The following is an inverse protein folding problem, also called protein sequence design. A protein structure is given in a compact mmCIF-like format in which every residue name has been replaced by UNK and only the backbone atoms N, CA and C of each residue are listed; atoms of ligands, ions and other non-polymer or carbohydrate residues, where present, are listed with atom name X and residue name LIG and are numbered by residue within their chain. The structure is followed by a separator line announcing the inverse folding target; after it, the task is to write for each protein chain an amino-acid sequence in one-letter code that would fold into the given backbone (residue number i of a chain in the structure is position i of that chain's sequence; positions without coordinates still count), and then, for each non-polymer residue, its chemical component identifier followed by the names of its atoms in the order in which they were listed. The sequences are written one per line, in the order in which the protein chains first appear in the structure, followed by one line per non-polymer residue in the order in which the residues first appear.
data_IF_263400911708
#
_entry.id   IF_263400911708
#
_cell.length_a   1.000
_cell.length_b   1.000
_cell.length_c   1.000
_cell.angle_alpha   90.00
_cell.angle_beta   90.00
_cell.angle_gamma   90.00
#
_symmetry.space_group_name_H-M   'P 1'
#
loop_
_entity.id
_entity.type
_entity.pdbx_description
1 polymer ?
#
# COMPACT_ATOMS: atom_id res chain seq x y z
N UNK A 1 56.55 53.18 10.30
CA UNK A 1 56.08 52.58 9.79
C UNK A 1 56.47 52.00 8.81
N UNK A 2 57.70 50.56 8.93
CA UNK A 2 58.40 50.28 8.12
C UNK A 2 58.17 49.64 6.48
N UNK A 3 57.62 49.90 6.00
CA UNK A 3 57.37 48.34 4.31
C UNK A 3 58.61 48.03 4.61
N UNK A 4 58.46 46.25 4.70
CA UNK A 4 59.37 45.35 4.12
C UNK A 4 58.98 45.00 3.47
N UNK A 5 60.42 45.65 2.42
CA UNK A 5 59.99 45.19 0.84
C UNK A 5 61.05 43.74 0.64
N UNK A 6 61.02 42.59 0.76
CA UNK A 6 60.98 41.64 0.19
C UNK A 6 62.74 41.61 -0.45
N UNK A 7 63.95 40.46 0.21
CA UNK A 7 64.73 40.71 0.07
C UNK A 7 64.90 39.56 -1.88
N UNK A 8 65.07 40.75 -2.85
CA UNK A 8 65.50 39.82 -3.68
C UNK A 8 65.99 39.30 -4.68
N UNK A 9 66.79 38.21 -3.62
CA UNK A 9 67.18 36.92 -3.64
C UNK A 9 67.07 36.63 -5.42
N UNK A 10 68.29 36.39 -5.99
CA UNK A 10 68.80 36.15 -7.65
C UNK A 10 67.60 35.10 -7.68
N UNK A 11 67.52 34.11 -7.34
CA UNK A 11 66.85 33.28 -7.61
C UNK A 11 65.20 33.03 -7.41
N UNK A 12 64.84 34.14 -6.89
CA UNK A 12 63.29 34.27 -6.86
C UNK A 12 63.26 35.48 -8.31
N UNK A 13 63.92 36.20 -8.72
CA UNK A 13 63.66 36.67 -9.90
C UNK A 13 63.36 36.51 -11.18
N UNK A 14 63.95 35.04 -11.64
CA UNK A 14 63.05 34.14 -12.63
C UNK A 14 62.01 33.24 -12.28
N UNK A 15 61.58 32.98 -11.06
CA UNK A 15 60.42 32.62 -10.57
C UNK A 15 58.71 33.08 -11.38
N UNK A 16 58.40 33.19 -12.32
CA UNK A 16 57.57 33.41 -13.13
C UNK A 16 55.95 33.30 -12.15
N UNK A 17 55.33 33.92 -11.76
CA UNK A 17 54.24 33.65 -10.65
C UNK A 17 53.01 33.30 -12.19
N UNK A 18 52.77 32.02 -11.82
CA UNK A 18 51.67 30.85 -12.10
C UNK A 18 50.43 31.94 -12.47
N UNK A 19 50.23 32.38 -12.67
CA UNK A 19 48.38 33.17 -12.75
C UNK A 19 47.55 31.66 -12.56
N UNK A 20 47.06 32.14 -11.59
CA UNK A 20 45.67 30.71 -11.19
C UNK A 20 45.30 30.82 -11.98
N UNK A 21 44.66 29.65 -13.07
CA UNK A 21 43.84 29.32 -14.14
C UNK A 21 42.55 29.72 -13.59
N UNK A 22 41.53 30.51 -14.13
CA UNK A 22 40.21 31.00 -13.90
C UNK A 22 39.42 29.84 -13.56
N UNK A 23 38.55 29.67 -12.44
CA UNK A 23 38.05 28.51 -12.08
C UNK A 23 37.17 27.77 -13.17
N UNK A 24 37.67 26.30 -13.30
CA UNK A 24 36.77 25.71 -14.36
C UNK A 24 35.23 25.91 -13.99
N UNK A 25 34.48 26.43 -14.61
CA UNK A 25 33.17 26.03 -14.51
C UNK A 25 32.98 24.64 -14.40
N UNK A 26 32.72 24.13 -13.20
CA UNK A 26 31.72 22.19 -13.39
C UNK A 26 31.02 22.31 -13.71
N UNK A 27 29.78 23.65 -14.13
CA UNK A 27 28.50 23.81 -14.91
C UNK A 27 28.63 23.32 -16.42
N UNK A 28 28.36 22.34 -16.34
CA UNK A 28 28.42 21.71 -18.21
C UNK A 28 27.71 23.06 -18.71
N UNK A 29 28.23 23.63 -20.02
CA UNK A 29 27.83 24.32 -20.95
C UNK A 29 26.99 23.32 -22.21
N UNK A 30 27.21 22.36 -22.26
CA UNK A 30 26.60 21.43 -23.08
C UNK A 30 25.14 21.11 -23.01
N UNK A 31 24.56 20.89 -24.61
CA UNK A 31 23.06 20.12 -24.59
C UNK A 31 23.62 19.11 -24.26
N UNK A 32 24.26 18.20 -24.08
CA UNK A 32 24.07 17.13 -23.64
C UNK A 32 23.61 16.76 -22.08
N UNK A 33 23.46 18.20 -21.23
CA UNK A 33 23.04 18.02 -20.17
C UNK A 33 21.40 18.06 -20.55
N UNK A 34 21.31 18.99 -21.04
CA UNK A 34 19.67 19.32 -21.64
C UNK A 34 18.64 17.61 -21.78
N UNK A 35 19.71 17.15 -22.64
CA UNK A 35 19.53 16.01 -22.86
C UNK A 35 19.22 15.01 -21.73
N UNK A 36 20.15 14.72 -21.42
CA UNK A 36 19.97 14.41 -19.30
C UNK A 36 18.93 14.72 -18.68
N UNK A 37 18.84 15.79 -18.56
CA UNK A 37 17.40 16.21 -18.06
C UNK A 37 16.12 16.16 -18.57
N UNK A 38 16.19 15.77 -20.25
CA UNK A 38 15.21 15.44 -20.53
C UNK A 38 14.44 14.24 -20.45
N UNK A 39 15.38 13.36 -20.87
CA UNK A 39 15.75 11.87 -20.17
C UNK A 39 14.93 11.37 -18.68
N UNK A 40 15.59 11.95 -17.87
CA UNK A 40 15.55 11.97 -16.05
C UNK A 40 14.23 12.35 -15.61
N UNK A 41 13.88 13.51 -16.36
CA UNK A 41 11.99 13.94 -16.42
C UNK A 41 11.48 13.08 -17.20
N UNK A 42 11.72 12.20 -18.41
CA UNK A 42 10.59 11.36 -18.96
C UNK A 42 10.62 10.12 -17.76
N UNK A 43 11.65 9.81 -17.44
CA UNK A 43 12.03 8.93 -15.96
C UNK A 43 11.01 9.17 -14.86
N UNK A 44 11.23 9.84 -14.02
CA UNK A 44 10.31 10.71 -13.15
C UNK A 44 8.89 10.37 -13.67
N UNK A 45 8.05 11.48 -14.78
CA UNK A 45 6.90 11.24 -15.24
C UNK A 45 6.28 9.48 -15.11
N UNK A 46 7.05 8.81 -15.98
CA UNK A 46 6.39 7.05 -16.01
C UNK A 46 6.66 6.92 -14.49
N UNK A 47 7.41 6.96 -13.45
CA UNK A 47 7.68 6.33 -12.32
C UNK A 47 6.49 7.05 -11.90
N UNK A 48 6.19 8.55 -11.82
CA UNK A 48 5.08 8.65 -10.80
C UNK A 48 3.46 8.36 -11.13
N UNK A 49 3.86 8.32 -12.64
CA UNK A 49 2.29 7.37 -13.37
C UNK A 49 2.30 6.64 -12.77
N UNK A 50 3.14 5.73 -12.90
CA UNK A 50 2.71 3.97 -12.37
C UNK A 50 2.85 4.24 -10.44
N UNK A 51 3.40 5.08 -10.07
CA UNK A 51 3.37 5.36 -8.42
C UNK A 51 1.93 5.72 -8.26
N UNK A 52 1.57 6.58 -8.84
CA UNK A 52 -0.32 7.10 -8.80
C UNK A 52 -1.09 6.22 -9.14
N UNK A 53 -0.63 4.78 -10.41
CA UNK A 53 -2.01 3.94 -10.44
C UNK A 53 -1.77 3.21 -9.19
N UNK A 54 -0.67 2.66 -8.92
CA UNK A 54 -0.66 1.90 -7.97
C UNK A 54 -1.01 2.30 -6.70
N UNK A 55 -0.81 3.40 -5.97
CA UNK A 55 -1.39 4.72 -5.15
C UNK A 55 -3.34 4.46 -5.33
N UNK A 56 -3.70 4.66 -6.34
CA UNK A 56 -4.79 4.49 -6.69
C UNK A 56 -5.67 3.11 -6.26
N UNK A 57 -5.02 2.67 -6.76
CA UNK A 57 -5.26 0.77 -6.98
C UNK A 57 -5.24 0.23 -5.96
N UNK A 58 -4.17 0.97 -4.57
CA UNK A 58 -4.84 0.45 -2.97
C UNK A 58 -5.48 1.39 -2.01
N UNK A 59 -6.00 2.56 -2.79
CA UNK A 59 -7.03 3.46 -1.85
C UNK A 59 -8.49 2.70 -1.43
N UNK A 60 -9.04 1.62 -1.69
CA UNK A 60 -9.52 0.97 -1.73
C UNK A 60 -9.29 -0.31 -0.14
N UNK A 61 -8.16 -0.49 -0.25
CA UNK A 61 -8.18 -1.39 0.52
C UNK A 61 -7.30 -0.39 2.04
N UNK A 62 -6.94 0.92 1.97
CA UNK A 62 -6.75 1.90 2.68
C UNK A 62 -8.11 2.12 3.42
N UNK A 63 -9.51 2.51 3.16
CA UNK A 63 -10.50 2.79 3.58
C UNK A 63 -11.10 1.40 4.43
N UNK A 64 -10.76 0.52 3.65
CA UNK A 64 -11.37 -0.67 4.38
C UNK A 64 -10.55 -1.42 5.58
N UNK A 65 -9.31 -0.87 5.87
CA UNK A 65 -8.75 -1.02 7.00
C UNK A 65 -9.11 -0.03 7.95
N UNK A 66 -9.22 0.85 7.69
CA UNK A 66 -9.57 2.21 8.56
C UNK A 66 -11.25 1.96 8.78
N UNK A 67 -11.88 1.60 8.16
CA UNK A 67 -13.42 1.28 8.47
C UNK A 67 -13.40 -0.10 9.68
N UNK A 68 -12.44 -1.01 8.99
CA UNK A 68 -12.55 -2.40 10.10
C UNK A 68 -11.82 -1.90 11.65
N UNK A 69 -11.38 -1.47 11.42
CA UNK A 69 -10.17 -0.33 12.48
C UNK A 69 -11.60 0.09 13.79
N UNK A 70 -12.54 1.06 12.33
CA UNK A 70 -13.22 1.54 13.77
C UNK A 70 -14.57 0.68 14.24
N UNK A 71 -14.36 -0.54 13.30
CA UNK A 71 -15.76 -1.27 13.81
C UNK A 71 -14.79 -2.21 14.94
N UNK A 72 -13.91 -2.74 14.82
CA UNK A 72 -12.94 -2.82 16.12
C UNK A 72 -12.84 -2.59 17.16
N UNK A 73 -13.16 -0.94 17.14
CA UNK A 73 -13.20 0.09 18.42
C UNK A 73 -14.46 -0.18 19.20
N UNK A 74 -15.58 -0.08 18.20
CA UNK A 74 -17.02 -0.45 18.36
C UNK A 74 -17.19 -1.74 19.32
N UNK A 75 -16.67 -2.83 18.51
CA UNK A 75 -16.71 -3.86 19.18
C UNK A 75 -16.12 -4.06 20.64
N UNK A 76 -14.91 -3.41 20.80
CA UNK A 76 -14.19 -3.81 22.04
C UNK A 76 -15.12 -2.82 23.22
N UNK A 77 -15.55 -1.79 22.75
CA UNK A 77 -16.02 -0.38 23.76
C UNK A 77 -17.71 -1.32 23.87
N UNK A 78 -17.91 -2.52 23.17
CA UNK A 78 -19.16 -2.82 23.21
C UNK A 78 -19.55 -3.63 24.68
N UNK A 79 -20.95 -3.50 24.94
CA UNK A 79 -21.11 -5.06 26.16
C UNK A 79 -21.56 -6.37 25.82
N UNK A 80 -21.05 -7.60 26.22
CA UNK A 80 -21.23 -8.75 25.98
C UNK A 80 -22.79 -9.00 25.60
N UNK A 81 -23.81 -8.31 26.82
CA UNK A 81 -25.10 -9.02 26.64
C UNK A 81 -26.06 -8.37 25.23
N UNK A 82 -25.25 -7.13 24.34
CA UNK A 82 -26.14 -6.26 23.31
C UNK A 82 -26.18 -7.03 21.67
N UNK A 83 -26.70 -8.21 21.80
CA UNK A 83 -26.71 -9.13 20.82
C UNK A 83 -27.19 -8.24 19.53
N UNK A 84 -27.86 -7.14 19.38
CA UNK A 84 -28.93 -6.52 18.22
C UNK A 84 -27.34 -5.66 17.80
N UNK A 85 -26.92 -4.94 18.35
CA UNK A 85 -25.21 -4.61 18.46
C UNK A 85 -24.06 -4.92 17.75
N UNK A 86 -23.95 -6.20 18.41
CA UNK A 86 -23.53 -6.86 17.69
C UNK A 86 -23.32 -7.32 15.94
N UNK A 87 -24.59 -7.99 15.82
CA UNK A 87 -25.06 -8.03 14.89
C UNK A 87 -25.28 -7.43 13.59
N UNK A 88 -25.11 -5.92 14.35
CA UNK A 88 -24.76 -4.48 13.69
C UNK A 88 -23.49 -4.50 12.53
N UNK A 89 -22.61 -4.34 13.89
CA UNK A 89 -21.11 -4.62 13.57
C UNK A 89 -21.01 -5.66 12.46
N UNK A 90 -21.63 -6.97 12.67
CA UNK A 90 -20.97 -8.19 11.91
C UNK A 90 -21.85 -7.48 10.24
N UNK A 91 -22.82 -7.16 10.08
CA UNK A 91 -23.28 -6.85 8.82
C UNK A 91 -22.21 -5.55 8.26
N UNK A 92 -21.64 -4.97 9.41
CA UNK A 92 -20.87 -3.45 8.61
C UNK A 92 -19.88 -4.28 7.98
N UNK A 93 -19.06 -5.27 8.65
CA UNK A 93 -18.01 -5.79 8.15
C UNK A 93 -18.44 -6.95 6.95
N UNK A 94 -19.68 -7.58 7.01
CA UNK A 94 -19.80 -8.13 5.45
C UNK A 94 -20.02 -7.37 4.40
N UNK A 95 -20.45 -5.86 4.63
CA UNK A 95 -20.87 -4.46 3.78
C UNK A 95 -19.15 -3.99 3.05
N UNK A 96 -18.38 -4.36 3.96
CA UNK A 96 -16.98 -3.76 3.65
C UNK A 96 -16.43 -4.68 3.14
N UNK A 97 -16.25 -5.98 3.48
CA UNK A 97 -15.69 -7.43 2.67
C UNK A 97 -16.17 -7.67 1.46
N UNK A 98 -17.12 -6.99 1.28
CA UNK A 98 -18.76 -6.80 -0.08
C UNK A 98 -18.02 -6.60 -0.99
N UNK A 99 -17.95 -4.90 -0.51
CA UNK A 99 -17.35 -3.85 -1.30
C UNK A 99 -15.23 -4.30 -1.63
N UNK A 100 -14.42 -4.59 -0.52
CA UNK A 100 -13.45 -5.11 -1.27
C UNK A 100 -13.48 -6.09 -2.27
N UNK A 101 -14.17 -7.39 -2.23
CA UNK A 101 -14.11 -8.29 -2.70
C UNK A 101 -14.73 -8.06 -4.55
N UNK A 102 -15.79 -6.94 -4.89
CA UNK A 102 -16.27 -6.27 -5.93
C UNK A 102 -15.08 -5.63 -6.49
N UNK A 103 -14.31 -4.60 -5.33
CA UNK A 103 -13.46 -3.93 -6.27
C UNK A 103 -11.95 -4.78 -6.43
N UNK A 104 -11.64 -6.22 -6.38
CA UNK A 104 -11.10 -7.03 -6.63
C UNK A 104 -11.33 -8.38 -7.60
N UNK A 105 -12.36 -8.94 -7.71
CA UNK A 105 -12.89 -9.55 -8.42
C UNK A 105 -14.68 -9.33 -8.56
N UNK A 106 -14.99 -8.60 -9.78
CA UNK A 106 -16.35 -7.70 -10.35
C UNK A 106 -17.33 -8.97 -10.36
N UNK A 107 -17.33 -9.86 -10.77
CA UNK A 107 -18.14 -11.12 -11.18
C UNK A 107 -18.33 -11.83 -9.72
N UNK A 108 -18.14 -11.10 -8.51
CA UNK A 108 -18.94 -11.74 -7.17
C UNK A 108 -20.08 -11.17 -6.87
N UNK A 109 -20.57 -10.10 -7.53
CA UNK A 109 -21.85 -8.97 -7.05
C UNK A 109 -22.81 -9.96 -6.73
N UNK A 110 -23.45 -11.46 -7.01
CA UNK A 110 -24.44 -12.22 -7.03
C UNK A 110 -24.83 -12.84 -6.23
N UNK A 111 -22.90 -12.91 -5.27
CA UNK A 111 -22.70 -13.94 -4.37
C UNK A 111 -22.98 -13.61 -2.55
N UNK A 112 -23.87 -14.44 -2.07
CA UNK A 112 -23.89 -14.57 -0.75
C UNK A 112 -23.74 -16.03 0.00
N UNK A 113 -23.54 -15.99 1.28
CA UNK A 113 -23.09 -17.27 1.99
C UNK A 113 -21.84 -17.86 1.56
N UNK A 114 -21.80 -18.68 1.75
CA UNK A 114 -20.83 -19.85 1.44
C UNK A 114 -20.29 -19.50 0.12
N UNK A 115 -20.94 -19.53 -0.74
CA UNK A 115 -20.40 -19.13 -2.14
C UNK A 115 -19.40 -17.43 -2.06
N UNK A 116 -19.85 -16.60 -1.08
CA UNK A 116 -19.07 -15.59 -0.81
C UNK A 116 -17.96 -15.93 0.20
N UNK A 117 -18.08 -16.41 0.80
CA UNK A 117 -17.04 -17.13 1.53
C UNK A 117 -15.65 -17.94 0.60
N UNK A 118 -15.84 -19.00 0.18
CA UNK A 118 -14.96 -19.45 -0.98
C UNK A 118 -14.32 -18.29 -2.09
N UNK A 119 -14.78 -17.63 -2.36
CA UNK A 119 -14.90 -15.95 -2.90
C UNK A 119 -13.68 -15.42 -2.68
N UNK A 120 -13.54 -15.07 -1.21
CA UNK A 120 -12.81 -14.73 -0.22
C UNK A 120 -11.06 -15.30 -0.49
N UNK A 121 -11.51 -16.72 -0.09
CA UNK A 121 -10.46 -17.77 0.27
C UNK A 121 -9.87 -18.27 -1.43
N UNK A 122 -10.35 -17.71 -2.33
CA UNK A 122 -9.83 -17.83 -3.56
C UNK A 122 -9.48 -16.85 -4.43
N UNK A 123 -9.20 -15.45 -3.11
CA UNK A 123 -8.03 -14.64 -3.50
C UNK A 123 -7.35 -14.86 -2.54
N UNK A 124 -7.26 -15.61 -2.15
CA UNK A 124 -6.01 -15.69 -1.18
C UNK A 124 -4.84 -16.79 -1.69
N UNK A 125 -3.47 -16.95 -1.15
CA UNK A 125 -2.59 -18.27 -1.83
C UNK A 125 -3.54 -19.34 -0.98
N UNK A 126 -3.14 -20.49 -2.37
CA UNK A 126 -3.78 -21.46 -1.81
C UNK A 126 -2.98 -22.52 -0.68
N UNK A 127 -3.88 -22.41 0.66
CA UNK A 127 -3.43 -23.13 1.72
C UNK A 127 -3.62 -21.71 2.88
N UNK A 128 -4.41 -21.39 2.60
CA UNK A 128 -4.64 -20.46 3.51
C UNK A 128 -6.44 -19.99 3.45
N UNK A 129 -6.97 -21.05 3.48
CA UNK A 129 -8.62 -21.10 3.22
C UNK A 129 -9.06 -20.95 5.02
N UNK A 130 -8.91 -20.33 4.96
CA UNK A 130 -9.61 -19.13 6.64
C UNK A 130 -11.39 -18.99 6.67
N UNK A 131 -11.73 -18.39 5.61
CA UNK A 131 -13.01 -17.84 5.96
C UNK A 131 -14.29 -19.15 5.59
N UNK A 132 -14.32 -19.87 4.42
CA UNK A 132 -14.79 -21.41 4.44
C UNK A 132 -15.08 -22.16 5.06
N UNK A 133 -13.78 -22.44 5.89
CA UNK A 133 -13.51 -23.63 7.05
C UNK A 133 -13.96 -22.82 8.63
N UNK A 134 -13.36 -21.65 9.21
CA UNK A 134 -13.52 -20.98 10.22
C UNK A 134 -15.36 -20.24 10.20
N UNK A 135 -15.37 -19.38 9.47
CA UNK A 135 -16.44 -18.41 9.58
C UNK A 135 -18.05 -18.91 8.80
N UNK A 136 -17.89 -20.38 8.55
CA UNK A 136 -19.33 -21.32 7.51
C UNK A 136 -20.66 -20.64 8.15
N UNK A 137 -20.70 -20.52 9.52
CA UNK A 137 -22.13 -20.08 9.95
C UNK A 137 -21.98 -18.90 10.34
N UNK A 138 -21.32 -17.86 10.03
CA UNK A 138 -20.94 -16.49 9.80
C UNK A 138 -22.55 -15.98 9.05
N UNK A 139 -23.01 -16.45 7.77
CA UNK A 139 -23.64 -15.79 6.97
C UNK A 139 -24.85 -15.73 7.46
N UNK A 140 -25.53 -16.62 8.08
CA UNK A 140 -26.49 -16.97 9.21
C UNK A 140 -27.17 -16.01 10.42
N UNK A 141 -25.76 -15.46 10.61
CA UNK A 141 -25.95 -14.80 12.13
C UNK A 141 -26.35 -13.43 11.32
N UNK A 142 -26.22 -13.05 10.29
CA UNK A 142 -26.59 -11.78 9.73
C UNK A 142 -27.09 -11.89 9.75
N UNK A 143 -28.57 -12.58 9.44
CA UNK A 143 -30.08 -12.48 8.76
C UNK A 143 -31.01 -13.13 10.54
N UNK A 144 -30.54 -13.85 11.68
CA UNK A 144 -31.23 -14.57 12.63
C UNK A 144 -30.38 -13.63 13.89
N UNK A 145 -30.74 -13.12 14.55
CA UNK A 145 -30.17 -12.48 15.98
C UNK A 145 -29.82 -13.52 17.19
N UNK A 146 -30.73 -14.52 17.03
CA UNK A 146 -30.43 -15.81 18.46
C UNK A 146 -29.17 -16.42 18.02
N UNK A 147 -28.53 -16.27 16.20
CA UNK A 147 -27.56 -16.97 15.73
C UNK A 147 -26.10 -15.79 16.21
N UNK A 148 -26.42 -14.52 16.37
CA UNK A 148 -25.43 -13.31 16.07
C UNK A 148 -24.24 -13.89 17.11
N UNK A 149 -23.23 -13.41 16.53
CA UNK A 149 -21.13 -14.08 16.63
C UNK A 149 -21.52 -13.25 18.01
N UNK A 150 -20.82 -14.21 18.93
CA UNK A 150 -20.39 -13.68 20.46
C UNK A 150 -19.22 -12.49 20.04
N UNK A 151 -19.16 -11.29 21.17
CA UNK A 151 -17.97 -10.44 21.12
C UNK A 151 -16.31 -11.32 20.73
N UNK A 152 -16.03 -11.90 20.98
CA UNK A 152 -15.15 -12.74 21.06
C UNK A 152 -14.62 -13.49 19.45
N UNK A 153 -16.31 -13.84 19.01
CA UNK A 153 -15.90 -14.46 17.34
C UNK A 153 -15.89 -12.98 16.99
N UNK A 154 -16.84 -12.31 17.17
CA UNK A 154 -16.68 -11.21 16.12
C UNK A 154 -15.40 -10.16 16.08
N UNK A 155 -14.87 -10.44 17.54
CA UNK A 155 -13.37 -9.35 17.12
C UNK A 155 -11.99 -10.50 16.14
N UNK A 156 -12.46 -12.01 15.92
CA UNK A 156 -11.88 -12.62 15.62
C UNK A 156 -12.19 -12.78 14.20
N UNK A 157 -13.44 -12.53 14.07
CA UNK A 157 -14.14 -12.45 12.51
C UNK A 157 -12.71 -10.77 11.59
N UNK A 158 -13.17 -10.01 12.88
CA UNK A 158 -12.66 -8.57 12.51
C UNK A 158 -10.86 -8.79 12.07
N UNK A 159 -10.16 -9.40 12.37
CA UNK A 159 -9.01 -9.77 12.76
C UNK A 159 -8.61 -10.27 11.88
N UNK A 160 -9.08 -11.46 11.19
CA UNK A 160 -9.17 -12.27 9.45
C UNK A 160 -9.58 -11.40 8.61
N UNK A 161 -10.63 -10.62 8.87
CA UNK A 161 -10.47 -9.77 7.38
C UNK A 161 -9.88 -9.11 7.59
N UNK A 162 -9.34 -8.27 8.66
CA UNK A 162 -7.87 -7.02 8.21
C UNK A 162 -6.82 -8.14 7.68
N UNK A 163 -6.39 -8.91 8.29
CA UNK A 163 -5.74 -10.06 7.66
C UNK A 163 -5.93 -10.32 6.07
N UNK A 164 -6.93 -10.57 5.84
CA UNK A 164 -7.14 -10.93 4.39
C UNK A 164 -7.28 -9.68 3.42
N UNK A 165 -7.82 -8.36 3.89
CA UNK A 165 -7.40 -6.94 3.40
C UNK A 165 -6.17 -6.66 3.33
N UNK A 166 -5.52 -7.39 3.55
CA UNK A 166 -3.48 -6.92 3.55
C UNK A 166 -3.03 -7.67 2.52
N UNK A 167 -3.50 -8.94 2.32
CA UNK A 167 -2.97 -9.78 1.86
C UNK A 167 -3.69 -10.62 0.73
N UNK A 168 -5.24 -10.35 0.78
CA UNK A 168 -5.43 -10.61 -0.74
C UNK A 168 -4.62 -10.12 -2.09
N UNK A 169 -5.03 -11.16 -2.80
CA UNK A 169 -3.99 -10.93 -4.57
C UNK A 169 -5.18 -10.41 -5.32
N UNK A 170 -4.47 -9.56 -6.44
CA UNK A 170 -5.48 -8.62 -7.16
C UNK A 170 -5.42 -9.80 -8.40
N UNK A 171 -6.61 -9.67 -9.19
CA UNK A 171 -6.69 -10.45 -10.27
C UNK A 171 -5.15 -10.30 -11.62
N UNK A 172 -4.52 -8.69 -11.35
CA UNK A 172 -3.56 -8.11 -11.85
C UNK A 172 -2.19 -9.26 -11.40
N UNK A 173 -2.19 -9.80 -10.13
CA UNK A 173 -1.24 -10.66 -9.62
C UNK A 173 -1.57 -11.92 -9.94
N UNK A 174 -2.66 -12.96 -9.97
CA UNK A 174 -2.56 -14.08 -10.37
C UNK A 174 -2.09 -14.26 -12.04
N UNK A 175 -2.91 -13.83 -13.19
CA UNK A 175 -2.04 -13.24 -14.72
C UNK A 175 -0.63 -13.26 -14.50
N UNK A 176 0.00 -12.35 -13.88
CA UNK A 176 1.29 -12.08 -13.62
C UNK A 176 2.46 -13.13 -13.32
N UNK A 177 1.83 -14.16 -12.27
CA UNK A 177 2.78 -15.02 -11.60
C UNK A 177 1.91 -16.77 -12.45
N UNK A 178 1.52 -17.30 -12.98
CA UNK A 178 1.05 -17.71 -14.48
C UNK A 178 2.40 -17.66 -15.54
N UNK A 179 2.31 -16.16 -16.17
CA UNK A 179 2.80 -16.22 -17.30
C UNK A 179 4.54 -16.47 -16.65
N UNK A 180 4.77 -16.02 -15.07
CA UNK A 180 6.68 -16.29 -14.98
C UNK A 180 7.04 -17.56 -14.69
N UNK A 181 6.03 -18.77 -14.76
CA UNK A 181 5.90 -20.02 -14.85
C UNK A 181 5.73 -20.90 -15.79
N UNK A 182 5.82 -20.20 -17.46
CA UNK A 182 5.61 -20.56 -18.64
C UNK A 182 6.41 -20.14 -19.41
#
# INVERSE_FOLDING_TARGET
MTVHTPPQSYMLRDIVEVAVAPSVSWMPQTIGWKVVTVIASAFAIVWTYKSLQRWWGNRYRREAIASLGLLLQACKTSQEADKAYHQQISQDVYSVLRTVLLAVNPQTRSLYGLPFLQSLDAQTKPGLDVFASQWSHWPQSLLVQQNALSKAELLALIADSQAWVKRHLTLAQTVSGEISNA
#
